data_IF_779489706068
#
_entry.id   IF_779489706068
#
_cell.length_a   1.000
_cell.length_b   1.000
_cell.length_c   1.000
_cell.angle_alpha   90.00
_cell.angle_beta   90.00
_cell.angle_gamma   90.00
#
_symmetry.space_group_name_H-M   'P 1'
#
loop_
_entity.id
_entity.type
_entity.pdbx_description
1 polymer ?
#
# COMPACT_ATOMS: atom_id res chain seq x y z
N UNK A 1 -8.11 -18.53 -29.18
CA UNK A 1 -7.22 -18.73 -27.71
C UNK A 1 -7.26 -17.48 -27.47
N UNK A 2 -7.46 -17.03 -25.78
CA UNK A 2 -6.96 -15.38 -25.83
C UNK A 2 -5.47 -15.93 -25.17
N UNK A 3 -4.84 -15.12 -25.20
CA UNK A 3 -3.17 -14.93 -24.84
C UNK A 3 -3.25 -15.44 -23.06
N UNK A 4 -3.83 -14.88 -22.27
CA UNK A 4 -3.83 -15.30 -21.17
C UNK A 4 -3.83 -16.78 -20.48
N UNK A 5 -5.03 -17.62 -21.18
CA UNK A 5 -4.82 -18.73 -21.25
C UNK A 5 -3.66 -19.73 -21.52
N UNK A 6 -2.64 -19.50 -22.52
CA UNK A 6 -1.64 -19.99 -23.10
C UNK A 6 -0.40 -19.65 -22.26
N UNK A 7 -0.65 -18.27 -21.74
CA UNK A 7 0.38 -17.82 -20.50
C UNK A 7 0.29 -18.80 -19.54
N UNK A 8 -1.20 -19.56 -18.67
CA UNK A 8 -1.46 -19.92 -17.70
C UNK A 8 -0.99 -21.52 -18.03
N UNK A 9 -1.68 -21.90 -19.52
CA UNK A 9 -0.90 -23.54 -19.30
C UNK A 9 0.68 -23.67 -19.51
N UNK A 10 1.58 -22.72 -20.19
CA UNK A 10 2.83 -22.99 -20.11
C UNK A 10 3.48 -22.43 -18.61
N UNK A 11 2.46 -21.59 -17.64
CA UNK A 11 2.89 -21.08 -16.40
C UNK A 11 2.81 -22.74 -15.25
N UNK A 12 1.58 -23.74 -16.11
CA UNK A 12 1.71 -24.78 -15.25
C UNK A 12 2.17 -26.27 -15.84
N UNK A 13 2.48 -26.22 -16.96
CA UNK A 13 3.61 -26.93 -17.57
C UNK A 13 5.10 -27.08 -17.11
N UNK A 14 5.41 -25.60 -16.65
CA UNK A 14 6.65 -25.35 -15.92
C UNK A 14 6.33 -26.09 -14.12
N UNK A 15 5.76 -25.30 -13.89
CA UNK A 15 4.75 -25.54 -12.38
C UNK A 15 5.29 -27.22 -12.11
N UNK A 16 4.46 -27.91 -13.28
CA UNK A 16 4.55 -29.68 -12.58
C UNK A 16 6.01 -30.04 -13.13
N UNK A 17 6.43 -29.70 -14.12
CA UNK A 17 7.94 -30.27 -14.06
C UNK A 17 9.19 -29.70 -12.97
N UNK A 18 9.36 -28.89 -12.32
CA UNK A 18 10.12 -28.49 -11.54
C UNK A 18 9.39 -28.43 -9.53
N UNK A 19 7.84 -29.18 -9.93
CA UNK A 19 7.10 -29.07 -8.57
C UNK A 19 7.86 -30.87 -8.08
N UNK A 20 8.34 -31.70 -9.05
CA UNK A 20 8.35 -33.04 -8.69
C UNK A 20 9.45 -33.08 -7.14
N UNK A 21 9.29 -33.43 -5.93
CA UNK A 21 9.96 -33.85 -4.96
C UNK A 21 11.07 -34.61 -5.05
N UNK A 22 12.34 -33.85 -4.86
CA UNK A 22 13.71 -34.01 -5.23
C UNK A 22 14.53 -34.05 -6.56
N UNK A 23 13.19 -34.03 -7.46
CA UNK A 23 14.25 -33.59 -8.99
C UNK A 23 15.01 -32.65 -9.55
N UNK A 24 16.51 -33.16 -9.06
CA UNK A 24 17.24 -31.85 -9.28
C UNK A 24 17.96 -32.19 -10.57
N UNK A 25 17.22 -32.28 -11.43
CA UNK A 25 17.67 -32.63 -13.02
C UNK A 25 18.05 -31.13 -13.86
N UNK A 26 18.79 -31.15 -14.25
CA UNK A 26 18.75 -29.97 -15.52
C UNK A 26 17.94 -29.14 -16.38
N UNK A 27 16.85 -30.18 -16.40
CA UNK A 27 15.55 -29.60 -17.04
C UNK A 27 14.77 -28.77 -15.88
N UNK A 28 14.50 -29.28 -14.86
CA UNK A 28 14.22 -28.88 -13.44
C UNK A 28 14.23 -27.71 -13.50
N UNK A 29 15.24 -27.59 -13.38
CA UNK A 29 15.91 -25.97 -12.96
C UNK A 29 16.08 -25.44 -13.86
N UNK A 30 15.78 -25.52 -14.99
CA UNK A 30 15.65 -24.92 -16.40
C UNK A 30 14.46 -24.70 -16.22
N UNK A 31 13.04 -24.99 -16.21
CA UNK A 31 11.99 -24.77 -16.11
C UNK A 31 11.53 -23.96 -15.09
N UNK A 32 12.24 -24.14 -13.67
CA UNK A 32 11.89 -23.24 -12.21
C UNK A 32 12.68 -21.51 -12.95
N UNK A 33 13.46 -21.89 -13.49
CA UNK A 33 14.58 -20.54 -14.00
C UNK A 33 13.43 -19.22 -14.90
N UNK A 34 12.64 -20.59 -15.95
CA UNK A 34 11.88 -19.49 -16.66
C UNK A 34 10.63 -19.48 -16.14
N UNK A 35 10.27 -20.29 -15.18
CA UNK A 35 9.14 -19.92 -14.35
C UNK A 35 9.08 -18.59 -13.54
N UNK A 36 10.46 -18.57 -12.81
CA UNK A 36 11.19 -17.12 -12.29
C UNK A 36 11.16 -16.22 -12.98
N UNK A 37 11.66 -16.09 -13.79
CA UNK A 37 11.73 -14.96 -14.63
C UNK A 37 10.10 -14.30 -15.61
N UNK A 38 9.44 -14.97 -15.86
CA UNK A 38 8.23 -14.98 -15.84
C UNK A 38 6.98 -14.22 -14.58
N UNK A 39 7.67 -14.83 -13.19
CA UNK A 39 6.27 -14.86 -12.33
C UNK A 39 7.39 -13.34 -11.21
N UNK A 40 8.51 -13.30 -11.41
CA UNK A 40 9.78 -12.62 -10.18
C UNK A 40 8.91 -10.89 -9.92
N UNK A 41 8.55 -10.34 -11.45
CA UNK A 41 8.54 -8.70 -11.04
C UNK A 41 6.88 -8.41 -10.82
N UNK A 42 6.21 -10.15 -10.70
CA UNK A 42 4.85 -9.82 -10.58
C UNK A 42 4.20 -9.93 -9.16
N UNK A 43 5.18 -11.01 -8.41
CA UNK A 43 5.30 -11.09 -7.09
C UNK A 43 6.08 -9.80 -6.36
N UNK A 44 6.98 -9.53 -6.93
CA UNK A 44 8.10 -8.11 -6.19
C UNK A 44 6.92 -7.25 -5.77
N UNK A 45 6.25 -6.94 -7.24
CA UNK A 45 5.27 -5.52 -7.10
C UNK A 45 4.20 -5.96 -5.89
N UNK A 46 3.94 -6.84 -5.94
CA UNK A 46 2.76 -7.72 -5.49
C UNK A 46 2.62 -7.62 -3.71
N UNK A 47 3.74 -8.05 -3.74
CA UNK A 47 4.61 -7.92 -2.16
C UNK A 47 4.55 -6.51 -1.50
N UNK A 48 5.55 -5.56 -2.51
CA UNK A 48 5.61 -4.15 -2.37
C UNK A 48 4.12 -3.28 -1.79
N UNK A 49 3.05 -3.63 -2.97
CA UNK A 49 2.46 -3.36 -2.22
C UNK A 49 1.29 -3.59 -1.24
N UNK A 50 1.85 -5.02 -0.97
CA UNK A 50 0.91 -5.76 0.38
C UNK A 50 1.89 -5.25 1.80
N UNK A 51 2.93 -4.94 1.44
CA UNK A 51 3.85 -4.17 3.31
C UNK A 51 4.19 -2.79 2.44
N UNK A 52 2.97 -2.10 2.04
CA UNK A 52 2.95 -0.88 2.34
C UNK A 52 4.45 -0.05 1.62
N UNK A 53 4.68 -0.43 0.62
CA UNK A 53 5.85 0.14 0.02
C UNK A 53 7.34 0.20 1.23
N UNK A 54 7.02 -1.00 2.23
CA UNK A 54 8.60 -1.08 2.75
C UNK A 54 9.21 -2.79 1.92
N UNK A 55 10.59 -1.92 1.57
CA UNK A 55 11.13 -2.87 0.89
C UNK A 55 11.92 -4.01 1.46
N UNK A 56 12.60 -3.62 2.63
CA UNK A 56 12.93 -5.02 3.86
C UNK A 56 11.98 -6.34 4.14
N UNK A 57 10.68 -5.63 4.39
CA UNK A 57 9.58 -6.14 4.45
C UNK A 57 8.89 -6.83 3.35
N UNK A 58 9.17 -6.44 1.77
CA UNK A 58 9.03 -7.08 0.65
C UNK A 58 9.81 -7.96 0.28
N UNK A 59 10.97 -7.92 0.40
CA UNK A 59 12.26 -9.03 -0.17
C UNK A 59 12.18 -10.32 1.23
N UNK A 60 11.48 -10.00 2.25
CA UNK A 60 11.46 -11.62 3.13
C UNK A 60 10.06 -11.75 2.67
N UNK A 61 9.00 -11.28 2.42
CA UNK A 61 7.70 -11.39 1.79
C UNK A 61 7.66 -12.83 0.47
N UNK A 62 8.56 -12.29 -0.24
CA UNK A 62 8.83 -12.82 -1.86
C UNK A 62 9.55 -14.03 -1.55
N UNK A 63 10.81 -14.23 -0.45
CA UNK A 63 11.79 -15.39 0.00
C UNK A 63 10.50 -15.92 0.47
N UNK A 64 9.68 -16.19 1.22
CA UNK A 64 8.80 -16.59 1.96
C UNK A 64 7.76 -17.47 0.86
N UNK A 65 7.10 -16.79 0.04
CA UNK A 65 6.52 -16.69 -1.07
C UNK A 65 7.05 -17.85 -2.06
N UNK A 66 8.41 -17.91 -2.56
CA UNK A 66 9.15 -18.82 -3.77
C UNK A 66 8.79 -20.16 -2.40
N UNK A 67 9.71 -19.90 -1.41
CA UNK A 67 9.49 -21.48 -0.66
C UNK A 67 8.22 -21.51 -0.36
N UNK A 68 7.01 -20.86 -0.74
CA UNK A 68 5.79 -21.93 -0.25
C UNK A 68 5.26 -22.35 -1.36
N UNK A 69 5.65 -21.50 -2.37
CA UNK A 69 5.61 -22.03 -4.28
C UNK A 69 6.15 -23.33 -4.42
N UNK A 70 7.23 -23.60 -4.08
CA UNK A 70 7.94 -24.55 -4.34
C UNK A 70 7.40 -25.87 -3.37
N UNK A 71 6.86 -25.74 -1.85
CA UNK A 71 6.48 -27.23 -1.32
C UNK A 71 5.25 -27.61 -1.82
N UNK A 72 4.47 -26.28 -2.39
CA UNK A 72 3.29 -26.58 -2.99
C UNK A 72 2.77 -26.64 -4.46
N UNK A 73 3.81 -26.80 -5.34
CA UNK A 73 3.76 -26.80 -6.43
C UNK A 73 3.19 -28.32 -6.98
N UNK A 74 3.24 -29.16 -6.12
CA UNK A 74 2.41 -30.57 -6.85
C UNK A 74 1.05 -30.56 -6.51
N UNK A 75 1.28 -29.74 -5.51
CA UNK A 75 -0.75 -29.92 -5.19
C UNK A 75 -1.48 -28.70 -6.07
N UNK A 76 -1.14 -28.25 -6.81
CA UNK A 76 -1.62 -26.83 -7.53
C UNK A 76 -2.44 -27.54 -8.31
N UNK A 77 -3.46 -27.17 -8.06
CA UNK A 77 -4.77 -27.78 -9.00
C UNK A 77 -5.05 -26.47 -10.04
N UNK A 78 -5.35 -26.58 -11.59
CA UNK A 78 -5.66 -25.57 -12.20
C UNK A 78 -7.25 -25.15 -12.40
N UNK A 79 -7.91 -26.31 -12.26
CA UNK A 79 -9.18 -26.16 -12.22
C UNK A 79 -9.87 -24.79 -10.86
N UNK A 80 -9.13 -24.77 -10.19
CA UNK A 80 -9.51 -23.89 -8.87
C UNK A 80 -9.17 -22.66 -9.02
N UNK A 81 -7.70 -22.06 -9.86
CA UNK A 81 -7.24 -20.82 -10.03
C UNK A 81 -6.15 -20.89 -10.97
N UNK A 82 -5.99 -20.05 -11.66
CA UNK A 82 -4.72 -19.51 -12.38
C UNK A 82 -3.88 -19.44 -12.08
N UNK A 83 -2.90 -19.93 -12.12
CA UNK A 83 -0.94 -19.51 -11.76
C UNK A 83 -1.09 -18.23 -10.94
N UNK A 84 -1.22 -17.52 -12.13
CA UNK A 84 -0.80 -15.81 -11.57
C UNK A 84 -1.56 -15.71 -10.46
N UNK A 85 -2.54 -16.34 -10.49
CA UNK A 85 -3.73 -15.61 -8.82
C UNK A 85 -3.61 -16.52 -7.59
N UNK A 86 -2.83 -18.06 -8.26
CA UNK A 86 -2.82 -18.45 -6.81
C UNK A 86 -1.18 -18.06 -6.41
N UNK A 87 -0.02 -18.05 -7.22
CA UNK A 87 1.19 -17.36 -6.49
C UNK A 87 0.94 -15.97 -5.93
N UNK A 88 -0.06 -14.86 -6.21
CA UNK A 88 -0.29 -13.71 -6.03
C UNK A 88 -1.45 -13.59 -4.41
N UNK A 89 -2.10 -15.10 -4.15
CA UNK A 89 -2.43 -15.26 -3.20
C UNK A 89 -1.48 -15.65 -2.03
N UNK A 90 -0.43 -16.90 -2.41
CA UNK A 90 0.38 -17.44 -1.44
C UNK A 90 1.71 -16.08 -1.09
N UNK A 91 1.69 -14.70 -2.13
CA UNK A 91 2.05 -14.16 -1.52
C UNK A 91 2.00 -12.67 -1.21
N UNK A 92 0.77 -12.88 -0.76
CA UNK A 92 -0.25 -11.81 -0.33
C UNK A 92 0.18 -12.33 1.66
N UNK A 93 -0.30 -13.22 1.35
CA UNK A 93 -0.32 -14.18 2.60
C UNK A 93 0.97 -14.04 3.67
N UNK A 94 2.43 -14.20 3.04
CA UNK A 94 3.73 -14.35 3.19
C UNK A 94 3.58 -13.24 3.58
N UNK A 95 3.33 -11.71 2.92
CA UNK A 95 3.40 -10.05 3.76
C UNK A 95 2.89 -10.46 4.46
N UNK A 96 1.50 -10.19 4.62
CA UNK A 96 0.46 -10.07 5.96
C UNK A 96 1.60 -10.91 7.06
N UNK A 97 1.86 -12.00 7.16
CA UNK A 97 2.48 -13.06 8.44
C UNK A 97 4.10 -12.28 8.93
N UNK A 98 4.76 -11.73 7.53
CA UNK A 98 5.99 -10.76 7.75
C UNK A 98 5.28 -9.28 8.40
N UNK A 99 4.51 -8.57 8.17
CA UNK A 99 3.33 -7.37 9.20
C UNK A 99 3.11 -7.51 10.31
N UNK A 100 2.67 -8.65 10.31
CA UNK A 100 2.00 -9.38 12.13
C UNK A 100 3.09 -9.63 12.65
N UNK A 101 4.46 -10.26 12.40
CA UNK A 101 5.77 -10.70 13.08
C UNK A 101 6.36 -9.44 13.24
N UNK A 102 6.40 -8.31 12.35
CA UNK A 102 7.41 -7.14 12.74
C UNK A 102 6.43 -6.08 13.29
N UNK A 103 4.95 -6.35 13.26
CA UNK A 103 4.18 -5.05 14.36
C UNK A 103 4.09 -6.41 15.91
N UNK A 104 4.12 -7.43 15.83
CA UNK A 104 4.14 -8.04 17.22
C UNK A 104 5.90 -7.35 17.67
N UNK A 105 6.94 -7.67 17.14
CA UNK A 105 8.19 -7.64 17.36
C UNK A 105 8.43 -6.19 17.89
N UNK A 106 7.66 -5.10 17.60
CA UNK A 106 7.61 -3.92 17.50
C UNK A 106 7.04 -3.58 18.79
N UNK A 107 5.92 -4.44 19.07
CA UNK A 107 4.73 -4.03 20.23
C UNK A 107 5.62 -5.00 21.39
N UNK A 108 5.86 -5.67 21.51
CA UNK A 108 6.65 -6.59 22.45
C UNK A 108 8.43 -5.80 22.71
N UNK A 109 9.00 -5.21 21.91
CA UNK A 109 10.35 -4.48 22.13
C UNK A 109 9.34 -2.98 23.09
N UNK A 110 8.27 -2.18 22.73
CA UNK A 110 7.55 -1.48 23.30
C UNK A 110 7.35 -1.65 24.94
N UNK A 111 6.72 -2.63 24.77
CA UNK A 111 6.62 -3.84 26.41
C UNK A 111 8.07 -3.50 27.48
N UNK A 112 8.68 -3.82 26.73
CA UNK A 112 10.07 -4.35 27.32
C UNK A 112 11.11 -3.09 27.87
N UNK A 113 10.54 -2.15 26.77
CA UNK A 113 11.31 -0.97 27.40
C UNK A 113 10.53 -0.28 28.61
N UNK A 114 9.04 -0.46 28.99
CA UNK A 114 8.49 0.09 30.16
C UNK A 114 8.81 -0.53 31.65
N UNK A 115 9.35 -1.65 31.29
CA UNK A 115 9.72 -2.08 33.04
C UNK A 115 11.09 -2.19 33.54
N UNK A 116 12.05 -1.36 32.50
CA UNK A 116 13.14 -1.28 32.75
C UNK A 116 13.60 0.12 33.63
N UNK A 117 12.14 0.84 34.18
CA UNK A 117 12.48 2.42 34.27
C UNK A 117 12.44 2.25 35.79
N UNK A 118 13.02 1.67 36.75
CA UNK A 118 12.43 1.74 38.22
C UNK A 118 13.45 0.82 39.42
N UNK A 119 15.07 1.56 39.55
CA UNK A 119 15.20 1.04 40.70
C UNK A 119 16.37 2.28 41.11
N UNK A 120 16.17 2.95 41.38
CA UNK A 120 16.95 4.05 42.32
C UNK A 120 18.31 3.50 42.68
N UNK A 121 19.04 4.73 42.17
CA UNK A 121 20.50 4.80 42.81
C UNK A 121 21.16 6.52 42.88
N UNK A 122 21.34 6.93 44.35
CA UNK A 122 21.17 8.45 44.69
C UNK A 122 22.58 8.66 44.59
N UNK A 123 22.91 9.56 44.82
CA UNK A 123 24.06 10.90 44.88
C UNK A 123 25.19 10.50 44.79
N UNK A 124 26.13 11.35 43.56
CA UNK A 124 27.25 12.54 43.94
C UNK A 124 28.00 13.19 43.04
N UNK A 125 27.91 14.39 43.59
CA UNK A 125 28.54 15.70 42.58
C UNK A 125 29.42 15.89 42.65
N UNK A 126 30.28 15.58 41.24
CA UNK A 126 31.34 16.36 41.31
C UNK A 126 31.77 17.05 39.93
N UNK A 127 31.16 18.96 39.88
CA UNK A 127 31.07 19.79 38.63
C UNK A 127 32.78 19.61 38.32
N UNK A 128 32.74 19.43 36.91
CA UNK A 128 33.74 19.07 36.26
C UNK A 128 34.40 19.01 35.07
N UNK A 129 34.20 20.56 34.06
CA UNK A 129 34.96 21.11 32.86
C UNK A 129 34.15 20.44 32.00
N UNK A 130 33.56 21.50 31.02
CA UNK A 130 33.09 21.93 29.77
C UNK A 130 34.62 21.41 28.84
N UNK A 131 34.03 20.06 28.27
CA UNK A 131 34.91 19.75 27.31
C UNK A 131 33.87 19.38 26.04
N UNK A 132 34.49 20.26 25.04
CA UNK A 132 33.67 20.72 23.88
C UNK A 132 33.24 19.05 22.39
N UNK A 133 33.55 18.04 23.45
CA UNK A 133 33.17 16.36 22.66
C UNK A 133 32.51 16.21 23.15
N UNK A 134 30.91 16.56 23.55
CA UNK A 134 29.76 16.19 23.44
C UNK A 134 28.72 15.97 22.39
N UNK A 135 29.53 16.91 21.25
CA UNK A 135 29.29 16.70 20.03
C UNK A 135 29.49 15.71 19.03
N UNK A 136 30.22 14.66 19.76
CA UNK A 136 31.04 13.94 18.85
C UNK A 136 30.69 12.69 19.65
N UNK A 137 29.73 12.05 20.22
CA UNK A 137 29.50 10.74 20.44
C UNK A 137 28.89 9.98 19.40
N UNK A 138 29.66 8.79 19.39
CA UNK A 138 28.96 8.15 18.22
C UNK A 138 27.74 8.08 18.57
N UNK A 139 26.62 8.16 18.31
CA UNK A 139 24.92 7.54 18.30
C UNK A 139 25.20 5.81 18.41
N UNK A 140 25.26 5.16 19.21
CA UNK A 140 25.18 4.26 19.00
C UNK A 140 23.99 3.12 18.55
N UNK A 141 22.85 3.75 18.16
CA UNK A 141 21.89 3.57 17.67
C UNK A 141 21.35 4.57 16.61
N UNK A 142 21.11 4.91 15.45
CA UNK A 142 21.06 5.60 14.74
C UNK A 142 19.48 5.61 14.54
N UNK A 143 18.31 4.90 14.82
CA UNK A 143 16.97 4.21 14.58
C UNK A 143 16.76 4.74 16.13
N UNK A 144 17.52 5.00 17.31
CA UNK A 144 16.92 5.72 18.45
C UNK A 144 16.98 7.20 18.57
N UNK A 145 17.84 7.79 17.94
CA UNK A 145 17.56 9.51 17.53
C UNK A 145 16.81 9.85 16.45
N UNK A 146 16.84 9.11 15.35
CA UNK A 146 16.07 9.73 14.52
C UNK A 146 14.44 9.42 14.72
N UNK A 147 14.07 10.73 15.26
CA UNK A 147 12.86 11.39 14.62
C UNK A 147 11.83 10.56 13.67
N UNK A 148 11.29 9.94 13.37
CA UNK A 148 10.41 9.24 12.28
C UNK A 148 10.09 10.71 11.53
N UNK A 149 10.55 11.65 11.10
CA UNK A 149 10.30 12.87 10.35
C UNK A 149 10.36 12.48 8.77
N UNK A 150 9.31 12.58 8.10
CA UNK A 150 9.65 12.37 6.51
C UNK A 150 10.67 12.87 6.41
N UNK A 151 11.37 12.63 5.52
CA UNK A 151 12.54 13.09 4.27
C UNK A 151 12.21 14.88 3.92
N UNK A 152 12.84 15.66 3.49
CA UNK A 152 12.28 16.94 2.97
C UNK A 152 11.90 16.84 1.90
N UNK A 153 11.98 15.69 1.08
CA UNK A 153 10.93 15.07 0.03
C UNK A 153 9.79 14.81 0.41
N UNK A 154 9.47 13.72 0.91
CA UNK A 154 8.48 13.30 1.50
C UNK A 154 7.47 14.42 2.27
N UNK A 155 7.96 15.47 2.61
CA UNK A 155 7.38 16.55 3.41
C UNK A 155 6.85 17.46 2.00
N UNK A 156 8.06 17.68 1.62
CA UNK A 156 7.44 18.15 0.06
C UNK A 156 6.38 17.61 -0.47
N UNK A 157 6.41 16.53 -1.14
CA UNK A 157 5.37 15.82 -1.60
C UNK A 157 4.03 15.41 -0.57
N UNK A 158 3.94 15.38 0.90
CA UNK A 158 2.83 15.39 1.47
C UNK A 158 2.04 17.00 1.36
N UNK A 159 2.63 17.97 1.57
CA UNK A 159 2.38 19.16 1.30
C UNK A 159 1.79 19.58 0.03
N UNK A 160 2.08 18.87 -1.04
CA UNK A 160 1.73 18.71 -2.43
C UNK A 160 0.00 18.07 -2.66
N UNK A 161 -0.11 16.80 -1.96
CA UNK A 161 -0.80 16.43 -1.73
C UNK A 161 -2.02 16.84 -1.02
N UNK A 162 -1.77 17.19 -0.04
CA UNK A 162 -2.29 18.03 0.86
C UNK A 162 -3.40 19.42 0.11
N UNK A 163 -2.02 19.99 -0.54
CA UNK A 163 -2.99 21.28 -1.57
C UNK A 163 -3.84 20.55 -2.45
N UNK A 164 -3.36 19.69 -3.82
CA UNK A 164 -4.38 18.71 -4.00
C UNK A 164 -5.50 18.42 -3.86
N UNK A 165 -5.78 17.47 -2.65
CA UNK A 165 -6.60 17.11 -1.60
C UNK A 165 -7.19 18.00 -1.37
N UNK A 166 -7.21 18.93 -0.83
CA UNK A 166 -8.06 20.54 -0.75
C UNK A 166 -8.78 21.07 -2.00
N UNK A 167 -7.52 21.17 -3.02
CA UNK A 167 -8.32 21.94 -3.92
C UNK A 167 -9.65 21.11 -4.26
N UNK A 168 -9.58 19.99 -4.50
CA UNK A 168 -10.37 18.60 -5.10
C UNK A 168 -11.52 18.64 -4.23
N UNK A 169 -11.19 18.94 -2.83
CA UNK A 169 -12.45 18.80 -1.53
C UNK A 169 -13.54 20.34 -2.17
N UNK A 170 -12.10 21.26 -2.30
CA UNK A 170 -13.33 22.36 -2.39
C UNK A 170 -14.29 22.92 -3.70
N UNK A 171 -13.58 21.64 -4.87
CA UNK A 171 -14.48 21.54 -6.43
C UNK A 171 -15.71 20.60 -5.76
N UNK A 172 -15.98 20.06 -4.70
CA UNK A 172 -17.47 19.15 -4.61
C UNK A 172 -18.57 20.14 -4.72
N UNK A 173 -19.48 19.96 -5.13
CA UNK A 173 -20.49 20.59 -5.42
C UNK A 173 -21.17 21.13 -3.99
N UNK A 174 -21.01 22.09 -3.31
CA UNK A 174 -22.16 22.61 -2.20
C UNK A 174 -23.21 23.72 -2.64
N UNK A 175 -24.45 23.22 -2.20
CA UNK A 175 -25.61 24.19 -2.74
C UNK A 175 -26.71 23.88 -2.17
N UNK A 176 -28.10 24.47 -2.72
CA UNK A 176 -29.77 23.95 -2.28
C UNK A 176 -30.17 22.22 -2.91
N UNK A 177 -28.97 21.13 -3.19
CA UNK A 177 -29.29 19.94 -3.17
C UNK A 177 -28.09 19.24 -2.37
N UNK A 178 -27.20 17.78 -2.61
CA UNK A 178 -26.40 17.17 -1.64
C UNK A 178 -25.44 18.01 -1.75
N UNK A 179 -24.93 18.28 -0.36
CA UNK A 179 -23.75 18.68 0.29
C UNK A 179 -22.73 17.63 0.42
N UNK A 180 -22.06 17.22 -1.11
CA UNK A 180 -21.16 16.31 -1.11
C UNK A 180 -20.13 16.73 -0.42
N UNK A 181 -19.22 17.95 -0.58
CA UNK A 181 -18.09 18.64 0.34
C UNK A 181 -18.52 17.94 2.00
N UNK A 182 -19.34 18.44 2.39
CA UNK A 182 -19.69 18.22 3.86
C UNK A 182 -20.13 16.92 4.39
N UNK A 183 -20.56 15.78 3.01
CA UNK A 183 -20.75 14.23 3.65
C UNK A 183 -19.37 14.26 3.14
N UNK A 184 -18.08 13.95 2.75
CA UNK A 184 -16.96 14.09 2.09
C UNK A 184 -16.26 14.39 4.06
N UNK A 185 -16.35 15.53 4.22
CA UNK A 185 -16.00 16.21 5.33
C UNK A 185 -15.69 15.34 7.03
N UNK A 186 -17.35 14.70 6.57
CA UNK A 186 -17.83 14.01 8.02
C UNK A 186 -17.20 12.35 7.91
N UNK A 187 -16.87 12.08 6.99
CA UNK A 187 -16.31 10.45 6.28
C UNK A 187 -14.64 10.61 7.40
N UNK A 188 -14.31 11.67 7.25
CA UNK A 188 -12.80 11.81 8.01
C UNK A 188 -12.86 12.02 9.68
N UNK A 189 -14.10 12.15 10.40
CA UNK A 189 -14.20 12.05 11.29
C UNK A 189 -14.41 10.44 11.86
N UNK A 190 -13.40 9.68 12.69
CA UNK A 190 -12.75 8.52 13.10
C UNK A 190 -14.08 7.37 13.64
N UNK A 191 -15.47 8.68 14.28
CA UNK A 191 -16.27 7.88 15.18
C UNK A 191 -17.50 7.82 15.10
N UNK A 192 -17.74 8.77 13.44
CA UNK A 192 -19.35 9.04 12.98
C UNK A 192 -19.84 7.96 12.22
N UNK A 193 -21.06 7.57 12.81
CA UNK A 193 -22.06 6.79 11.60
C UNK A 193 -22.66 7.55 10.63
N UNK A 194 -23.05 6.79 9.94
CA UNK A 194 -24.13 6.96 8.82
C UNK A 194 -25.37 7.72 9.17
N UNK A 195 -25.95 7.02 10.45
CA UNK A 195 -27.14 8.01 11.17
C UNK A 195 -26.71 9.13 11.60
N UNK A 196 -25.60 9.48 12.30
CA UNK A 196 -25.53 10.27 12.90
C UNK A 196 -24.59 11.66 11.92
N UNK A 197 -24.51 11.45 10.66
CA UNK A 197 -23.99 11.89 9.43
C UNK A 197 -25.17 12.72 9.41
N UNK A 198 -25.99 11.67 8.63
CA UNK A 198 -27.85 12.33 8.39
C UNK A 198 -28.41 13.25 9.22
N UNK A 199 -27.82 13.57 10.24
CA UNK A 199 -28.74 14.11 11.37
C UNK A 199 -27.49 15.77 10.88
N UNK A 200 -26.36 15.60 10.66
CA UNK A 200 -25.55 16.98 10.85
C UNK A 200 -25.64 16.74 9.21
N UNK A 201 -25.67 16.36 7.90
CA UNK A 201 -26.19 16.90 7.17
C UNK A 201 -27.67 17.57 6.82
N UNK A 202 -28.64 16.88 7.81
CA UNK A 202 -30.32 17.42 7.26
C UNK A 202 -30.19 18.61 8.23
N UNK A 203 -29.13 19.48 9.01
CA UNK A 203 -28.96 20.40 9.61
C UNK A 203 -28.84 21.78 8.52
N UNK A 204 -28.06 21.18 7.10
CA UNK A 204 -28.06 22.15 6.34
C UNK A 204 -29.03 22.12 5.22
N UNK A 205 -29.46 21.18 5.15
CA UNK A 205 -30.63 20.87 4.06
C UNK A 205 -31.75 21.94 3.85
N UNK A 206 -32.17 22.20 3.27
CA UNK A 206 -33.54 23.45 3.22
C UNK A 206 -34.46 23.26 3.57
N UNK A 207 -35.41 23.68 4.27
CA UNK A 207 -36.18 23.45 5.33
C UNK A 207 -37.70 22.76 4.46
N UNK A 208 -37.64 21.28 5.20
CA UNK A 208 -38.77 20.27 4.28
C UNK A 208 -38.19 19.27 3.15
N UNK A 209 -37.00 19.48 3.01
CA UNK A 209 -36.55 17.91 2.25
C UNK A 209 -36.09 17.09 3.29
N UNK A 210 -36.66 15.96 3.63
CA UNK A 210 -36.08 14.74 4.72
C UNK A 210 -35.62 14.22 3.85
N UNK A 211 -33.55 13.88 4.43
CA UNK A 211 -32.82 13.12 3.85
C UNK A 211 -32.70 11.64 4.65
N UNK A 212 -32.25 10.43 4.02
CA UNK A 212 -31.86 9.40 4.80
C UNK A 212 -30.65 9.18 4.31
N UNK A 213 -30.17 7.74 5.63
CA UNK A 213 -29.28 7.17 5.34
C UNK A 213 -28.25 6.38 4.06
N UNK A 214 -29.44 5.87 3.03
CA UNK A 214 -29.00 5.60 2.29
C UNK A 214 -28.62 6.23 1.09
N UNK A 215 -29.15 7.75 1.15
CA UNK A 215 -29.26 9.31 0.21
C UNK A 215 -27.66 9.31 0.34
N UNK A 216 -27.21 9.21 1.71
CA UNK A 216 -25.97 9.72 2.42
C UNK A 216 -24.68 9.05 2.20
N UNK A 217 -24.91 7.64 2.30
CA UNK A 217 -24.24 6.73 1.76
C UNK A 217 -23.97 6.64 -0.03
N UNK A 218 -24.86 6.92 -0.74
CA UNK A 218 -24.69 7.66 -1.92
C UNK A 218 -24.00 8.76 -2.27
N UNK A 219 -24.25 9.61 -1.56
CA UNK A 219 -23.46 10.76 -1.44
C UNK A 219 -22.14 10.56 -1.62
N UNK A 220 -21.66 9.89 -0.41
CA UNK A 220 -20.22 9.80 0.11
C UNK A 220 -19.78 9.07 -1.19
N UNK A 221 -20.07 7.89 -1.34
CA UNK A 221 -19.83 6.82 -2.66
C UNK A 221 -19.75 8.24 -4.08
N UNK A 222 -20.27 8.89 -4.21
CA UNK A 222 -20.11 9.94 -5.65
C UNK A 222 -19.20 10.97 -5.44
N UNK A 223 -18.88 11.33 -3.59
CA UNK A 223 -18.13 12.55 -3.46
C UNK A 223 -16.41 11.76 -3.53
N UNK A 224 -16.24 10.32 -3.36
CA UNK A 224 -15.35 9.53 -3.30
C UNK A 224 -14.49 9.47 -4.71
N UNK A 225 -15.80 9.26 -5.68
CA UNK A 225 -15.55 8.99 -7.15
C UNK A 225 -14.99 9.70 -7.90
N UNK A 226 -15.79 11.23 -7.31
CA UNK A 226 -15.38 12.76 -7.67
C UNK A 226 -13.99 13.21 -7.42
N UNK A 227 -13.39 12.72 -6.14
CA UNK A 227 -12.25 13.43 -4.97
C UNK A 227 -11.35 12.31 -6.08
N UNK A 228 -11.47 11.41 -6.28
CA UNK A 228 -10.38 10.48 -7.16
C UNK A 228 -9.91 10.62 -8.25
N UNK A 229 -11.23 10.92 -9.28
CA UNK A 229 -10.92 11.61 -10.40
C UNK A 229 -10.32 12.66 -10.57
N UNK A 230 -10.52 13.67 -9.67
CA UNK A 230 -9.56 15.49 -9.32
C UNK A 230 -8.36 14.75 -9.09
N UNK A 231 -8.05 14.27 -8.00
CA UNK A 231 -7.16 13.58 -7.43
C UNK A 231 -5.85 13.20 -8.32
N UNK A 232 -6.46 11.95 -9.08
CA UNK A 232 -6.10 11.18 -10.01
C UNK A 232 -5.34 11.75 -11.24
N UNK A 233 -6.54 13.19 -11.86
CA UNK A 233 -6.12 14.07 -12.72
C UNK A 233 -5.22 15.20 -12.34
N UNK A 234 -5.27 15.90 -11.30
CA UNK A 234 -4.15 16.84 -10.77
C UNK A 234 -2.42 15.95 -10.64
N UNK A 235 -2.55 14.76 -10.14
CA UNK A 235 -1.22 14.13 -9.48
C UNK A 235 -0.51 13.41 -10.68
N UNK A 236 -1.33 13.18 -11.88
CA UNK A 236 -1.10 12.24 -13.23
C UNK A 236 -0.71 10.89 -12.94
N UNK A 237 -1.83 10.59 -12.04
CA UNK A 237 -2.24 9.10 -12.00
C UNK A 237 -3.01 8.53 -13.11
N UNK A 238 -3.59 9.47 -13.56
CA UNK A 238 -4.77 9.00 -14.77
C UNK A 238 -3.93 8.41 -15.96
N UNK A 239 -3.87 6.99 -16.11
CA UNK A 239 -3.71 5.94 -16.67
C UNK A 239 -3.86 7.25 -18.27
N UNK A 240 -2.84 7.40 -19.24
CA UNK A 240 -3.04 7.97 -20.61
C UNK A 240 -4.10 6.54 -21.20
N UNK A 241 -5.24 7.78 -21.47
CA UNK A 241 -6.34 6.64 -22.39
C UNK A 241 -5.25 6.10 -23.78
N UNK A 242 -5.49 4.76 -23.76
CA UNK A 242 -4.87 4.36 -24.97
C UNK A 242 -6.12 4.62 -26.26
N UNK A 243 -5.94 5.43 -26.65
CA UNK A 243 -6.05 5.47 -28.35
C UNK A 243 -6.83 6.69 -28.35
N UNK A 244 -5.86 7.43 -30.03
CA UNK A 244 -5.80 8.53 -30.43
C UNK A 244 -4.01 8.97 -31.23
N UNK A 245 -3.41 7.96 -31.77
CA UNK A 245 -2.55 8.28 -33.04
C UNK A 245 -2.89 9.30 -34.06
N UNK A 246 -2.69 10.15 -33.79
CA UNK A 246 -3.14 11.26 -34.76
C UNK A 246 -2.08 11.23 -35.71
N UNK A 247 -2.09 11.09 -37.03
CA UNK A 247 -1.16 11.28 -37.63
C UNK A 247 -1.31 12.83 -38.38
N UNK A 248 -0.15 13.19 -38.10
CA UNK A 248 0.29 14.40 -38.20
C UNK A 248 1.32 14.54 -39.43
N UNK A 249 0.82 14.31 -40.20
CA UNK A 249 1.94 14.19 -41.96
C UNK A 249 2.14 15.58 -42.16
N UNK A 250 2.82 16.35 -41.59
CA UNK A 250 4.13 17.51 -41.99
C UNK A 250 3.58 17.51 -43.98
N UNK A 251 2.50 18.59 -43.77
CA UNK A 251 2.45 19.90 -44.90
C UNK A 251 3.82 20.13 -45.45
N UNK A 252 4.73 19.77 -46.43
CA UNK A 252 5.93 20.49 -46.96
C UNK A 252 5.49 21.61 -47.36
N UNK A 253 6.52 22.56 -46.98
CA UNK A 253 6.64 23.94 -47.67
C UNK A 253 7.39 23.66 -48.48
N UNK A 254 7.63 23.66 -49.76
CA UNK A 254 8.71 24.44 -50.95
C UNK A 254 7.54 24.31 -52.35
#
# INVERSE_FOLDING_TARGET
MKSDDIDNEELTRLLRKFGKAGDRSREALAAHRKFYDHIARVLDRQALQATNYNEDLAVAAVQDAWLRILRKAETYDPARATVKTWVKDITYKCAIDVLRKHYKHNRNTSLSNEDAASADADGDATAGRTSASHWLEPVSDPDETACDLPSPEDRAYGSQLERVMRDCLNMLPTGDGPNYRLAMELTLEDELSYADMTVRLQEQTPPGVLINAEQVRGWVRAATQRMRRCVSAKLGWARPKRGGMATDQKETRA
#
